data_IF_132054163891
#
_entry.id   IF_132054163891
#
_cell.length_a   1.000
_cell.length_b   1.000
_cell.length_c   1.000
_cell.angle_alpha   90.00
_cell.angle_beta   90.00
_cell.angle_gamma   90.00
#
_symmetry.space_group_name_H-M   'P 1'
#
loop_
_entity.id
_entity.type
_entity.pdbx_description
1 polymer ?
#
# COMPACT_ATOMS: atom_id res chain seq x y z
N UNK A 1 -18.06 42.47 17.02
CA UNK A 1 -17.80 41.25 16.99
C UNK A 1 -16.92 41.09 15.78
N UNK A 2 -16.28 39.70 15.56
CA UNK A 2 -15.77 39.61 14.53
C UNK A 2 -16.36 38.60 13.72
N UNK A 3 -16.69 38.51 12.24
CA UNK A 3 -17.40 37.27 11.67
C UNK A 3 -16.77 35.76 11.91
N UNK A 4 -17.27 35.25 12.36
CA UNK A 4 -16.92 33.84 12.23
C UNK A 4 -17.01 33.39 11.07
N UNK A 5 -15.36 32.94 10.94
CA UNK A 5 -15.59 32.51 9.13
C UNK A 5 -15.49 30.83 9.48
N UNK A 6 -16.46 30.11 8.61
CA UNK A 6 -16.55 28.77 9.04
C UNK A 6 -15.42 28.32 7.69
N UNK A 7 -13.85 27.77 8.15
CA UNK A 7 -13.14 27.37 7.42
C UNK A 7 -13.55 25.94 7.17
N UNK A 8 -13.84 25.22 6.31
CA UNK A 8 -13.82 23.71 5.40
C UNK A 8 -12.50 23.21 4.71
N UNK A 9 -11.70 22.43 5.44
CA UNK A 9 -10.78 22.14 4.85
C UNK A 9 -11.18 20.92 4.22
N UNK A 10 -11.22 20.63 2.93
CA UNK A 10 -11.30 18.93 2.70
C UNK A 10 -9.89 18.37 2.75
N UNK A 11 -9.47 17.29 2.72
CA UNK A 11 -8.17 17.07 2.84
C UNK A 11 -8.86 15.40 1.85
N UNK A 12 -7.57 15.04 0.93
CA UNK A 12 -7.67 14.06 0.23
C UNK A 12 -6.30 13.00 0.28
N UNK A 13 -6.85 11.96 -0.15
CA UNK A 13 -5.23 10.87 0.33
C UNK A 13 -4.76 11.19 -1.20
N UNK A 14 -3.18 11.63 -1.37
CA UNK A 14 -3.03 10.88 -2.75
C UNK A 14 -1.99 9.94 -2.76
N UNK A 15 -1.73 9.17 -1.83
CA UNK A 15 -0.99 7.74 -2.05
C UNK A 15 -2.18 6.59 -2.35
N UNK A 16 -1.49 5.94 -2.61
CA UNK A 16 -2.29 4.18 -1.91
C UNK A 16 -1.68 3.84 -1.09
N UNK A 17 -3.05 2.94 -0.36
CA UNK A 17 -2.14 2.24 0.97
C UNK A 17 -2.51 0.54 0.15
N UNK A 18 -1.27 -0.39 0.51
CA UNK A 18 -1.29 -1.84 0.33
C UNK A 18 -1.10 -2.27 1.63
N UNK A 19 -2.48 -3.07 1.86
CA UNK A 19 -2.37 -3.82 3.09
C UNK A 19 -2.32 -5.43 2.18
N UNK A 20 -1.29 -6.07 3.41
CA UNK A 20 -1.26 -7.25 3.01
C UNK A 20 -1.71 -8.30 4.25
N UNK A 21 -2.43 -9.09 4.02
CA UNK A 21 -2.83 -10.51 4.76
C UNK A 21 -2.21 -11.73 5.21
N UNK A 22 -1.54 -11.91 5.94
CA UNK A 22 -0.69 -12.78 5.50
C UNK A 22 -0.86 -14.09 6.23
N UNK A 23 -0.85 -15.45 6.06
CA UNK A 23 -0.92 -16.75 6.60
C UNK A 23 0.25 -17.79 5.96
N UNK A 24 1.13 -17.88 7.41
CA UNK A 24 2.09 -19.12 6.75
C UNK A 24 1.26 -20.77 7.47
N UNK A 25 1.20 -21.02 5.88
CA UNK A 25 0.24 -22.37 6.61
C UNK A 25 0.79 -23.81 6.41
N UNK A 26 1.69 -24.03 6.89
CA UNK A 26 2.34 -25.41 6.46
C UNK A 26 2.41 -26.20 7.80
N UNK A 27 2.37 -26.98 8.41
CA UNK A 27 3.18 -28.09 9.50
C UNK A 27 4.27 -27.72 9.67
N UNK A 28 5.26 -27.46 8.88
CA UNK A 28 6.72 -27.41 8.56
C UNK A 28 7.33 -25.96 9.27
N UNK A 29 6.29 -24.95 9.29
CA UNK A 29 6.39 -23.82 9.87
C UNK A 29 5.32 -23.00 11.09
N UNK A 30 4.76 -24.04 11.89
CA UNK A 30 4.09 -23.96 12.41
C UNK A 30 4.01 -22.49 13.36
N UNK A 31 5.64 -22.31 13.41
CA UNK A 31 5.20 -20.89 14.96
C UNK A 31 6.61 -20.05 14.32
N UNK A 32 6.67 -19.88 12.72
CA UNK A 32 7.40 -19.07 11.92
C UNK A 32 6.54 -17.56 11.53
N UNK A 33 7.07 -16.37 12.23
CA UNK A 33 5.90 -15.33 11.65
C UNK A 33 6.98 -14.95 10.55
N UNK A 34 6.42 -13.42 9.81
CA UNK A 34 7.01 -12.88 8.89
C UNK A 34 7.87 -11.76 9.41
N UNK A 35 8.91 -11.51 9.18
CA UNK A 35 9.97 -10.59 9.74
C UNK A 35 10.45 -9.84 8.08
N UNK A 36 10.56 -8.32 8.67
CA UNK A 36 11.39 -7.16 7.78
C UNK A 36 10.51 -7.48 6.14
N UNK A 37 9.33 -7.57 6.26
CA UNK A 37 8.17 -7.03 5.11
C UNK A 37 8.56 -5.62 4.36
N UNK A 38 8.67 -5.72 3.19
CA UNK A 38 8.65 -4.61 2.23
C UNK A 38 7.73 -4.94 0.90
N UNK A 39 7.79 -3.67 0.78
CA UNK A 39 6.85 -3.19 -0.42
C UNK A 39 7.27 -2.45 -1.78
N UNK A 40 7.40 -2.87 -3.13
CA UNK A 40 7.71 -2.24 -3.44
C UNK A 40 7.02 -1.44 -4.32
N UNK A 41 7.95 -0.02 -4.77
CA UNK A 41 7.74 1.06 -5.33
C UNK A 41 7.99 1.70 -6.46
N UNK A 42 7.22 2.10 -7.33
CA UNK A 42 7.90 2.38 -8.87
C UNK A 42 8.46 3.31 -8.61
N UNK A 43 8.40 4.29 -7.59
CA UNK A 43 8.30 6.23 -7.44
C UNK A 43 8.77 6.08 -5.42
N UNK A 44 9.39 6.90 -5.32
CA UNK A 44 9.70 7.64 -3.90
C UNK A 44 9.26 8.56 -3.56
N UNK A 45 9.79 9.81 -4.86
CA UNK A 45 9.39 10.90 -4.74
C UNK A 45 8.46 11.31 -6.08
N UNK A 46 7.63 12.56 -4.91
CA UNK A 46 6.30 12.94 -5.77
C UNK A 46 6.29 14.33 -6.05
N UNK A 47 6.23 15.07 -6.72
CA UNK A 47 5.59 16.69 -6.83
C UNK A 47 4.05 17.12 -7.26
N UNK A 48 3.82 17.59 -6.22
CA UNK A 48 2.33 17.99 -6.38
C UNK A 48 2.59 20.00 -7.37
N UNK A 49 2.28 19.90 -8.31
CA UNK A 49 2.19 21.14 -8.88
C UNK A 49 1.12 21.90 -9.05
N UNK A 50 0.34 22.86 -8.46
CA UNK A 50 -0.54 23.24 -8.49
C UNK A 50 -0.76 24.20 -10.29
N UNK A 51 -1.87 23.59 -10.80
CA UNK A 51 -2.99 23.89 -12.28
C UNK A 51 -3.68 25.04 -11.75
N UNK A 52 -3.19 26.36 -12.16
CA UNK A 52 -3.88 27.67 -11.84
C UNK A 52 -4.59 27.69 -12.63
N UNK A 53 -4.74 26.68 -13.89
CA UNK A 53 -6.02 27.13 -14.66
C UNK A 53 -7.12 26.72 -13.53
N UNK A 54 -7.21 25.30 -13.13
CA UNK A 54 -8.00 24.81 -12.58
C UNK A 54 -8.49 24.75 -10.42
N UNK A 55 -7.05 25.53 -10.36
CA UNK A 55 -7.00 25.59 -8.60
C UNK A 55 -6.84 23.94 -8.52
N UNK A 56 -6.22 23.31 -8.84
CA UNK A 56 -6.18 21.49 -8.29
C UNK A 56 -4.65 21.51 -8.56
N UNK A 57 -4.25 20.76 -7.36
CA UNK A 57 -2.95 20.04 -7.33
C UNK A 57 -2.92 18.84 -8.32
N UNK A 58 -1.67 18.93 -9.45
CA UNK A 58 -1.44 18.10 -10.06
C UNK A 58 -0.68 17.17 -9.30
N UNK A 59 -0.55 15.91 -9.51
CA UNK A 59 0.76 14.86 -9.04
C UNK A 59 1.43 14.80 -10.37
N UNK A 60 2.84 14.90 -10.33
CA UNK A 60 3.84 14.33 -11.21
C UNK A 60 4.49 13.64 -10.23
N UNK A 61 4.82 12.24 -11.24
CA UNK A 61 6.31 11.50 -10.49
C UNK A 61 7.60 12.32 -11.66
N UNK A 62 8.51 12.38 -10.85
CA UNK A 62 10.03 12.44 -11.38
C UNK A 62 10.09 10.99 -12.21
N UNK A 63 11.25 10.91 -12.96
CA UNK A 63 11.75 9.78 -13.72
C UNK A 63 11.99 8.84 -12.65
N UNK A 64 11.70 7.50 -13.08
CA UNK A 64 11.33 6.04 -12.10
C UNK A 64 12.39 6.16 -11.02
N UNK A 65 12.16 6.25 -10.08
CA UNK A 65 13.25 6.20 -8.84
C UNK A 65 12.62 4.78 -8.06
N UNK A 66 13.15 3.67 -8.24
CA UNK A 66 12.09 2.39 -7.79
C UNK A 66 13.22 2.20 -6.15
N UNK A 67 12.03 1.99 -5.07
CA UNK A 67 12.68 1.52 -3.97
C UNK A 67 11.61 0.31 -3.38
N UNK A 68 12.30 -0.49 -2.75
CA UNK A 68 11.53 -1.24 -1.46
C UNK A 68 10.96 -0.42 -0.35
N UNK A 69 9.66 -0.45 -0.01
CA UNK A 69 9.78 0.81 1.27
C UNK A 69 9.52 -0.51 2.44
N UNK A 70 10.20 -0.14 3.22
CA UNK A 70 9.44 -1.01 4.61
C UNK A 70 7.66 -0.91 4.84
N UNK A 71 7.50 -1.97 5.25
CA UNK A 71 6.37 -2.19 5.43
C UNK A 71 6.05 -2.36 7.12
N UNK A 72 4.89 -1.46 7.55
CA UNK A 72 4.42 -1.06 9.02
C UNK A 72 3.59 -2.49 9.09
N UNK A 73 4.36 -3.65 10.33
CA UNK A 73 3.53 -4.51 10.57
C UNK A 73 2.30 -4.49 11.64
N UNK A 74 1.28 -5.07 11.59
CA UNK A 74 0.37 -5.14 12.30
C UNK A 74 0.36 -6.33 13.74
N UNK A 75 -0.59 -6.39 14.69
CA UNK A 75 0.20 -7.66 15.56
C UNK A 75 -1.06 -8.48 14.99
N UNK A 76 -2.06 -8.60 13.73
CA UNK A 76 -2.90 -9.13 13.62
C UNK A 76 -2.72 -9.94 12.39
N UNK A 77 -1.77 -10.45 12.02
CA UNK A 77 -1.61 -11.05 10.85
C UNK A 77 -1.53 -10.01 9.86
N UNK A 78 -1.31 -8.87 9.84
CA UNK A 78 -1.12 -7.24 8.26
C UNK A 78 0.25 -6.83 8.57
N UNK A 79 0.43 -6.78 7.65
CA UNK A 79 1.59 -5.08 7.40
C UNK A 79 1.15 -4.30 6.04
N UNK A 80 1.35 -3.22 6.09
CA UNK A 80 0.78 -2.26 5.41
C UNK A 80 2.04 -1.09 4.75
N UNK A 81 2.09 -0.98 3.61
CA UNK A 81 2.78 0.70 3.09
C UNK A 81 1.87 1.43 2.19
N UNK A 82 2.85 2.70 2.63
CA UNK A 82 2.29 3.53 1.95
C UNK A 82 3.16 3.43 0.09
N UNK A 83 2.43 3.58 -1.01
CA UNK A 83 3.08 3.28 -1.96
C UNK A 83 3.03 4.71 -3.38
N UNK A 84 3.48 5.26 -3.72
CA UNK A 84 3.28 6.02 -4.86
C UNK A 84 2.26 5.32 -5.94
N UNK A 85 1.29 6.43 -6.38
CA UNK A 85 0.60 5.45 -7.40
C UNK A 85 1.03 5.00 -8.37
N UNK A 86 0.70 3.81 -9.33
CA UNK A 86 1.43 3.58 -11.01
C UNK A 86 1.05 2.01 -11.09
N UNK A 87 1.47 1.86 -12.26
CA UNK A 87 1.59 0.62 -12.76
C UNK A 87 2.24 -0.62 -12.61
N UNK A 88 1.84 -1.85 -12.11
CA UNK A 88 2.52 -3.10 -12.12
C UNK A 88 2.12 -3.84 -13.10
N UNK A 89 2.67 -4.77 -13.61
CA UNK A 89 2.71 -5.99 -14.23
C UNK A 89 2.83 -6.98 -13.93
N UNK A 90 1.88 -7.82 -14.60
CA UNK A 90 2.04 -9.43 -13.64
C UNK A 90 3.23 -9.92 -14.02
N UNK A 91 3.79 -10.73 -12.79
CA UNK A 91 4.95 -11.24 -12.52
C UNK A 91 6.37 -10.60 -12.25
N UNK A 92 5.93 -9.08 -11.89
CA UNK A 92 6.59 -7.99 -11.10
C UNK A 92 6.27 -8.78 -9.88
N UNK A 93 7.95 -9.07 -9.20
CA UNK A 93 8.61 -9.08 -7.86
C UNK A 93 7.90 -7.64 -6.99
N UNK A 94 6.75 -7.96 -6.16
CA UNK A 94 6.18 -6.62 -5.43
C UNK A 94 6.09 -6.91 -3.99
N UNK A 95 6.13 -8.33 -3.17
CA UNK A 95 6.84 -8.44 -2.27
C UNK A 95 7.93 -8.70 -1.70
N UNK A 96 8.60 -8.49 -0.66
CA UNK A 96 9.56 -9.07 -0.19
C UNK A 96 9.89 -9.72 1.53
N UNK A 97 10.32 -10.70 2.07
CA UNK A 97 10.27 -10.99 3.11
C UNK A 97 10.72 -11.82 3.95
N UNK A 98 11.54 -12.08 5.13
CA UNK A 98 11.63 -13.06 5.88
C UNK A 98 11.03 -14.17 6.67
N UNK A 99 11.32 -15.13 6.98
CA UNK A 99 10.46 -15.81 7.48
C UNK A 99 11.81 -17.04 8.26
N UNK A 100 12.59 -16.81 9.63
CA UNK A 100 14.08 -16.78 10.20
C UNK A 100 14.65 -16.62 9.27
N UNK A 101 15.79 -17.10 9.02
CA UNK A 101 16.88 -16.36 7.83
C UNK A 101 16.96 -16.57 6.58
N UNK A 102 15.51 -16.83 6.00
CA UNK A 102 15.30 -17.28 4.53
C UNK A 102 14.65 -16.36 4.45
N UNK A 103 15.38 -16.01 2.83
CA UNK A 103 14.37 -14.36 1.84
C UNK A 103 13.23 -14.98 1.06
N UNK A 104 11.92 -14.67 1.19
CA UNK A 104 11.21 -15.02 0.13
C UNK A 104 10.95 -13.67 -0.87
N UNK A 105 9.76 -13.81 -1.73
CA UNK A 105 9.35 -12.60 -2.77
C UNK A 105 8.22 -13.40 -3.08
N UNK A 106 7.46 -12.36 -3.21
CA UNK A 106 5.50 -12.80 -4.12
C UNK A 106 6.09 -11.95 -5.50
N UNK A 107 4.81 -12.27 -6.32
CA UNK A 107 4.69 -11.60 -7.43
C UNK A 107 3.60 -11.39 -7.75
N UNK A 108 3.26 -9.88 -8.73
CA UNK A 108 1.87 -9.96 -9.04
C UNK A 108 1.61 -10.95 -10.03
N UNK A 109 0.04 -11.06 -9.56
CA UNK A 109 -0.24 -12.19 -10.38
C UNK A 109 -1.07 -11.64 -11.42
N UNK A 110 -1.81 -9.95 -11.66
CA UNK A 110 -2.30 -9.74 -12.52
C UNK A 110 -1.76 -7.99 -12.30
N UNK A 111 -2.01 -7.44 -13.77
CA UNK A 111 -2.29 -6.00 -14.42
C UNK A 111 -2.32 -5.26 -13.38
N UNK A 112 -2.20 -4.53 -12.54
CA UNK A 112 -2.70 -3.74 -11.77
C UNK A 112 -2.26 -1.92 -11.73
N UNK A 113 -2.67 -1.27 -11.67
CA UNK A 113 -2.59 0.57 -11.92
C UNK A 113 -3.47 0.50 -10.37
N UNK A 114 -2.15 1.43 -9.58
CA UNK A 114 -2.81 1.59 -8.17
C UNK A 114 -3.10 3.24 -8.36
N UNK A 115 -3.82 3.83 -7.87
CA UNK A 115 -4.94 4.81 -8.21
C UNK A 115 -4.51 5.73 -6.75
N UNK A 116 -4.46 6.98 -6.56
CA UNK A 116 -4.62 7.70 -5.27
C UNK A 116 -5.76 7.82 -5.04
N UNK A 117 -5.91 7.59 -3.79
CA UNK A 117 -6.59 7.22 -2.53
C UNK A 117 -7.55 5.94 -2.16
N UNK A 118 -6.46 5.24 -2.66
CA UNK A 118 -7.35 3.85 -2.98
C UNK A 118 -6.27 2.85 -2.00
N UNK A 119 -7.03 1.73 -0.84
CA UNK A 119 -6.26 0.63 -0.09
C UNK A 119 -6.68 -0.48 -1.45
N UNK A 120 -5.51 -1.03 -1.38
CA UNK A 120 -5.54 -2.55 -2.48
C UNK A 120 -4.69 -3.56 -1.09
N UNK A 121 -6.04 -4.49 -1.07
CA UNK A 121 -5.77 -5.35 0.34
C UNK A 121 -5.37 -6.76 -0.69
N UNK A 122 -4.26 -7.51 -0.41
CA UNK A 122 -3.32 -8.77 -0.67
C UNK A 122 -3.62 -9.72 0.48
N UNK A 123 -4.14 -10.86 -0.08
CA UNK A 123 -3.57 -12.41 0.85
C UNK A 123 -2.60 -12.52 0.24
N UNK A 124 -1.30 -12.95 1.41
CA UNK A 124 -0.11 -13.89 0.95
C UNK A 124 -0.37 -15.01 1.49
N UNK A 125 -0.22 -15.90 1.14
CA UNK A 125 -0.09 -17.35 1.21
C UNK A 125 1.15 -18.18 1.26
N UNK A 126 1.75 -18.56 2.45
CA UNK A 126 3.36 -18.18 2.23
C UNK A 126 3.10 -20.23 2.37
N UNK A 127 3.18 -21.07 1.75
CA UNK A 127 3.77 -22.63 1.38
C UNK A 127 4.95 -22.93 1.48
N UNK A 128 5.12 -24.52 1.49
CA UNK A 128 6.35 -25.23 1.51
C UNK A 128 7.10 -24.64 0.44
N UNK A 129 6.47 -24.86 -0.32
CA UNK A 129 6.93 -24.90 -1.93
C UNK A 129 6.63 -23.51 -2.77
N UNK A 130 5.53 -22.64 -2.25
CA UNK A 130 5.04 -21.72 -3.15
C UNK A 130 4.47 -20.44 -1.90
N UNK A 131 4.98 -19.39 -2.57
CA UNK A 131 4.40 -18.30 -2.72
C UNK A 131 3.10 -17.64 -3.27
N UNK A 132 2.22 -17.23 -2.60
CA UNK A 132 1.20 -16.89 -3.74
C UNK A 132 0.47 -15.46 -3.12
N UNK A 133 0.74 -13.99 -3.68
CA UNK A 133 -0.18 -13.50 -3.57
C UNK A 133 -1.13 -13.05 -4.46
N UNK A 134 -2.93 -13.08 -3.88
CA UNK A 134 -3.31 -12.90 -4.30
C UNK A 134 -4.19 -11.67 -3.74
N UNK A 135 -4.79 -10.39 -5.32
CA UNK A 135 -6.00 -9.10 -4.57
C UNK A 135 -6.93 -9.91 -4.59
N UNK A 136 -7.59 -9.57 -3.17
CA UNK A 136 -8.67 -9.52 -2.69
C UNK A 136 -9.92 -8.54 -2.49
N UNK A 137 -9.22 -7.16 -2.36
CA UNK A 137 -10.08 -5.93 -2.43
C UNK A 137 -9.71 -4.78 -2.94
N UNK A 138 -10.51 -3.79 -3.67
CA UNK A 138 -9.77 -2.75 -3.68
C UNK A 138 -10.78 -1.71 -3.07
N UNK A 139 -10.54 -0.90 -2.05
CA UNK A 139 -11.25 0.02 -0.97
C UNK A 139 -10.82 1.39 -1.26
N UNK A 140 -12.12 2.22 -1.47
CA UNK A 140 -11.80 3.87 -1.69
C UNK A 140 -11.86 4.18 -0.15
N UNK A 141 -10.55 4.98 0.02
CA UNK A 141 -9.86 5.35 0.92
C UNK A 141 -10.87 6.77 1.42
N UNK A 142 -12.27 6.78 1.28
CA UNK A 142 -12.93 8.10 1.31
C UNK A 142 -12.67 8.99 2.92
N UNK A 143 -11.91 9.99 2.73
CA UNK A 143 -11.53 10.83 4.01
C UNK A 143 -12.55 10.47 4.89
N UNK A 144 -11.91 11.05 6.00
CA UNK A 144 -12.57 11.31 7.54
C UNK A 144 -13.40 12.03 7.29
N UNK A 145 -14.91 11.23 7.43
CA UNK A 145 -15.80 11.96 7.32
C UNK A 145 -16.27 12.68 8.66
N UNK A 146 -16.50 12.32 9.80
CA UNK A 146 -17.10 12.54 11.11
C UNK A 146 -16.05 12.25 12.00
N UNK A 147 -16.03 13.17 13.34
CA UNK A 147 -15.77 12.31 14.64
C UNK A 147 -16.00 10.46 14.96
N UNK A 148 -17.27 10.68 15.10
CA UNK A 148 -18.01 9.67 14.95
C UNK A 148 -17.79 8.34 14.58
N UNK A 149 -16.89 8.47 13.41
CA UNK A 149 -16.18 7.31 12.67
C UNK A 149 -14.71 6.54 13.31
N UNK A 150 -14.45 7.30 14.45
CA UNK A 150 -13.10 7.08 15.56
C UNK A 150 -13.01 6.45 16.61
N UNK A 151 -15.01 6.01 16.57
CA UNK A 151 -15.34 5.16 18.33
C UNK A 151 -14.62 4.09 18.20
#
# INVERSE_FOLDING_TARGET
DFPRFDLSIRMKHRMSLVTIVYHVGTADYPDMDISEPQVYSKHTSVYFNRDDRQGQFVMSTPTANPAWVQACKHDDGMFSAIVIPGSYKTDDIFVKFKIGDKNFHAKMRSDTNFQEGYRYIYKLDVGKDKVELTRISIDNMTGWTNEEDLK
#
